data_IF_085407088557
#
_entry.id   IF_085407088557
#
_cell.length_a   1.000
_cell.length_b   1.000
_cell.length_c   1.000
_cell.angle_alpha   90.00
_cell.angle_beta   90.00
_cell.angle_gamma   90.00
#
_symmetry.space_group_name_H-M   'P 1'
#
loop_
_entity.id
_entity.type
_entity.pdbx_description
1 polymer ?
#
# COMPACT_ATOMS: atom_id res chain seq x y z
N UNK A 1 -13.78 -4.41 -17.99
CA UNK A 1 -13.79 -4.37 -16.59
C UNK A 1 -12.75 -4.90 -16.30
N UNK A 2 -11.73 -4.02 -16.04
CA UNK A 2 -10.12 -4.84 -15.42
C UNK A 2 -11.15 -4.95 -13.62
N UNK A 3 -10.27 -6.22 -13.61
CA UNK A 3 -11.02 -6.87 -12.42
C UNK A 3 -10.66 -5.86 -11.52
N UNK A 4 -11.65 -6.29 -10.32
CA UNK A 4 -11.11 -5.63 -8.82
C UNK A 4 -9.46 -5.75 -8.36
N UNK A 5 -9.12 -6.11 -8.76
CA UNK A 5 -7.93 -7.08 -8.75
C UNK A 5 -6.44 -5.85 -9.29
N UNK A 6 -7.42 -5.09 -10.54
CA UNK A 6 -6.40 -4.65 -11.05
C UNK A 6 -5.77 -2.93 -10.28
N UNK A 7 -7.04 -2.86 -9.94
CA UNK A 7 -6.84 -0.97 -8.36
C UNK A 7 -5.86 -1.69 -7.88
N UNK A 8 -6.05 -2.71 -7.19
CA UNK A 8 -4.81 -2.98 -6.42
C UNK A 8 -3.69 -2.90 -6.89
N UNK A 9 -2.90 -3.35 -8.10
CA UNK A 9 -1.73 -3.28 -8.30
C UNK A 9 -1.85 -1.58 -8.70
N UNK A 10 -2.23 -1.11 -9.09
CA UNK A 10 -2.24 0.11 -9.29
C UNK A 10 -1.93 1.06 -8.22
N UNK A 11 -2.71 0.83 -7.16
CA UNK A 11 -2.81 1.39 -5.90
C UNK A 11 -1.12 0.96 -5.17
N UNK A 12 -0.94 0.11 -5.36
CA UNK A 12 0.61 -0.20 -5.09
C UNK A 12 1.61 0.58 -6.44
N UNK A 13 1.50 0.48 -7.73
CA UNK A 13 2.35 1.56 -8.06
C UNK A 13 2.19 3.02 -7.92
N UNK A 14 1.14 3.44 -7.77
CA UNK A 14 1.20 4.79 -7.09
C UNK A 14 1.67 4.87 -6.09
N UNK A 15 2.04 4.35 -4.77
CA UNK A 15 2.73 4.24 -3.92
C UNK A 15 4.12 4.19 -4.01
N UNK A 16 4.64 3.84 -4.71
CA UNK A 16 5.79 3.01 -5.40
C UNK A 16 6.68 4.28 -6.08
N UNK A 17 5.66 4.50 -7.39
CA UNK A 17 6.44 5.37 -7.79
C UNK A 17 5.71 7.00 -7.93
N UNK A 18 5.12 7.38 -7.06
CA UNK A 18 4.67 8.33 -6.41
C UNK A 18 5.46 9.10 -5.25
N UNK A 19 6.34 8.44 -4.26
CA UNK A 19 7.37 8.34 -3.43
C UNK A 19 8.40 9.04 -4.94
N UNK A 20 8.66 8.36 -5.45
CA UNK A 20 10.10 8.61 -6.39
C UNK A 20 9.45 10.16 -6.52
N UNK A 21 8.71 10.56 -7.64
CA UNK A 21 7.83 11.06 -8.29
C UNK A 21 8.09 12.51 -6.81
N UNK A 22 7.30 12.63 -6.07
CA UNK A 22 7.68 13.33 -5.33
C UNK A 22 9.17 13.96 -4.44
N UNK A 23 9.95 12.97 -4.32
CA UNK A 23 11.33 13.01 -3.72
C UNK A 23 12.15 14.13 -5.19
N UNK A 24 11.76 13.74 -6.58
CA UNK A 24 12.36 14.82 -7.41
C UNK A 24 11.94 16.31 -7.54
N UNK A 25 10.83 16.34 -7.20
CA UNK A 25 9.83 17.13 -6.67
C UNK A 25 10.31 18.05 -5.75
N UNK A 26 10.94 17.17 -4.94
CA UNK A 26 11.59 17.77 -3.17
C UNK A 26 10.22 18.32 -2.39
N UNK A 27 9.13 17.47 -2.78
CA UNK A 27 7.90 17.47 -1.45
C UNK A 27 8.01 16.60 -0.74
N UNK A 28 7.44 16.88 1.00
CA UNK A 28 7.33 16.06 1.68
C UNK A 28 7.03 14.54 1.52
N UNK A 29 7.92 13.53 2.25
CA UNK A 29 7.87 11.93 1.69
C UNK A 29 6.35 11.66 2.12
N UNK A 30 5.16 10.67 1.57
CA UNK A 30 4.60 10.14 2.10
C UNK A 30 5.20 8.89 3.06
N UNK A 31 4.86 8.67 4.47
CA UNK A 31 5.66 7.35 4.97
C UNK A 31 4.15 6.53 5.28
N UNK A 32 4.25 5.51 4.48
CA UNK A 32 2.86 5.02 4.68
C UNK A 32 3.12 3.29 5.68
N UNK A 33 2.43 3.26 6.84
CA UNK A 33 2.53 2.82 7.65
C UNK A 33 2.73 1.13 7.51
N UNK A 34 4.20 0.56 7.93
CA UNK A 34 4.44 -0.70 7.48
C UNK A 34 4.79 -1.57 8.83
N UNK A 35 3.55 -0.80 10.19
CA UNK A 35 3.75 -1.81 11.33
C UNK A 35 2.87 -2.65 11.62
N UNK A 36 2.92 -3.23 11.94
CA UNK A 36 1.83 -4.83 12.22
C UNK A 36 0.53 -4.25 13.15
N UNK A 37 1.11 -3.21 14.02
CA UNK A 37 0.03 -2.53 14.55
C UNK A 37 -1.10 -1.74 14.08
N UNK A 38 -0.51 -1.02 12.69
CA UNK A 38 -1.30 -0.10 11.66
C UNK A 38 -2.39 -1.34 11.09
N UNK A 39 -2.38 -2.08 11.09
CA UNK A 39 -3.22 -3.48 10.04
C UNK A 39 -4.32 -3.75 10.54
N UNK A 40 -5.45 -3.10 9.74
CA UNK A 40 -6.85 -3.97 10.67
C UNK A 40 -7.09 -4.98 10.42
N UNK A 41 -8.17 -5.76 11.54
CA UNK A 41 -8.21 -7.40 11.88
C UNK A 41 -8.80 -7.98 10.47
N UNK A 42 -8.77 -7.16 9.58
CA UNK A 42 -9.59 -8.32 8.35
C UNK A 42 -8.53 -8.98 7.76
N UNK A 43 -7.56 -8.12 7.64
CA UNK A 43 -6.18 -8.35 6.92
C UNK A 43 -5.75 -9.76 7.28
N UNK A 44 -5.43 -10.63 6.51
CA UNK A 44 -4.49 -12.20 6.83
C UNK A 44 -3.33 -11.72 5.97
N UNK A 45 -2.48 -12.59 6.57
CA UNK A 45 -1.34 -12.99 5.87
C UNK A 45 -1.02 -14.22 5.40
N UNK A 46 -0.54 -14.29 4.33
CA UNK A 46 -0.24 -15.84 3.62
C UNK A 46 1.47 -15.89 3.34
N UNK A 47 2.41 -16.69 3.78
CA UNK A 47 3.98 -16.92 3.39
C UNK A 47 3.41 -17.88 2.40
N UNK A 48 4.28 -17.52 0.93
CA UNK A 48 4.18 -18.34 -0.52
C UNK A 48 5.66 -18.91 -0.34
N UNK A 49 6.80 -18.59 -0.17
CA UNK A 49 7.84 -18.52 -0.05
C UNK A 49 8.40 -18.00 1.05
N UNK A 50 10.09 -18.48 1.32
CA UNK A 50 11.33 -17.57 2.16
C UNK A 50 10.94 -15.76 1.63
N UNK A 51 10.23 -15.37 0.86
CA UNK A 51 10.83 -14.32 0.60
C UNK A 51 9.47 -13.51 -0.53
N UNK A 52 8.84 -14.11 -0.45
CA UNK A 52 7.10 -13.72 -0.61
C UNK A 52 5.97 -14.08 -0.35
N UNK A 53 4.81 -13.54 0.28
CA UNK A 53 3.92 -13.38 0.38
C UNK A 53 2.57 -12.53 -0.05
N UNK A 54 1.73 -13.23 0.47
CA UNK A 54 0.26 -12.18 -0.32
C UNK A 54 -0.78 -11.92 0.99
N UNK A 55 -1.80 -11.24 0.72
CA UNK A 55 -2.76 -10.79 1.66
C UNK A 55 -4.21 -11.68 1.59
N UNK A 56 -4.72 -11.72 2.54
CA UNK A 56 -6.34 -12.42 2.46
C UNK A 56 -7.01 -11.13 3.34
N UNK A 57 -8.36 -11.06 2.99
CA UNK A 57 -9.00 -10.15 3.32
C UNK A 57 -10.08 -11.62 3.76
N UNK A 58 -10.87 -11.12 5.13
CA UNK A 58 -11.90 -12.15 5.83
C UNK A 58 -11.41 -13.55 5.21
N UNK A 59 -10.12 -13.89 5.16
CA UNK A 59 -9.95 -15.45 4.85
C UNK A 59 -9.68 -15.83 3.10
N UNK A 60 -10.95 -14.78 2.28
CA UNK A 60 -9.98 -15.03 0.68
C UNK A 60 -8.63 -14.08 0.45
N UNK A 61 -8.07 -15.03 -0.68
CA UNK A 61 -7.03 -14.71 -0.57
C UNK A 61 -7.02 -13.33 -1.56
N UNK A 62 -6.01 -12.49 -1.69
CA UNK A 62 -6.18 -11.47 -2.81
C UNK A 62 -5.22 -12.47 -3.28
N UNK A 63 -5.30 -12.47 -5.00
CA UNK A 63 -4.29 -12.67 -6.08
C UNK A 63 -3.23 -11.63 -6.51
N UNK A 64 -2.36 -11.17 -5.49
CA UNK A 64 -1.25 -10.17 -5.94
C UNK A 64 -0.34 -11.12 -4.99
N UNK A 65 0.77 -11.45 -5.54
CA UNK A 65 2.15 -11.83 -4.92
C UNK A 65 3.42 -10.68 -4.47
N UNK A 66 3.63 -10.57 -3.35
CA UNK A 66 5.09 -9.42 -3.39
C UNK A 66 5.94 -10.46 -2.93
N UNK A 67 6.85 -9.66 -2.94
CA UNK A 67 8.37 -9.58 -2.15
C UNK A 67 8.23 -9.16 -0.79
N UNK A 68 8.50 -9.75 0.04
CA UNK A 68 8.38 -9.23 1.33
C UNK A 68 8.48 -10.41 2.57
N UNK A 69 9.32 -10.48 3.53
CA UNK A 69 9.80 -11.17 4.91
C UNK A 69 9.08 -11.58 6.28
N UNK A 70 8.48 -12.73 6.45
CA UNK A 70 7.91 -12.95 7.36
C UNK A 70 8.87 -13.16 8.63
N UNK A 71 8.86 -12.53 9.84
CA UNK A 71 7.33 -12.32 10.19
C UNK A 71 6.68 -10.95 10.59
N UNK A 72 7.76 -9.89 10.08
CA UNK A 72 7.41 -8.80 10.00
C UNK A 72 6.33 -7.99 8.83
N UNK A 73 7.16 -8.98 7.59
CA UNK A 73 6.19 -8.60 5.99
C UNK A 73 5.67 -6.82 5.91
N UNK A 74 6.45 -5.89 5.95
CA UNK A 74 6.22 -4.33 6.16
C UNK A 74 5.48 -4.34 4.60
N UNK A 75 5.73 -4.88 2.97
CA UNK A 75 5.20 -4.30 2.04
C UNK A 75 3.69 -4.53 2.03
N UNK A 76 3.63 -6.34 3.13
CA UNK A 76 1.85 -6.40 2.84
C UNK A 76 1.53 -5.70 3.77
N UNK A 77 1.85 -5.15 4.79
CA UNK A 77 1.33 -4.23 5.72
C UNK A 77 1.25 -3.02 5.19
N UNK A 78 1.77 -2.56 4.42
CA UNK A 78 1.99 -1.02 3.32
C UNK A 78 0.78 -1.32 2.85
N UNK A 79 0.38 -2.58 1.56
CA UNK A 79 -0.31 -2.68 0.92
C UNK A 79 -1.92 -3.11 1.29
N UNK A 80 -2.22 -3.41 2.67
CA UNK A 80 -3.07 -3.06 3.25
C UNK A 80 -3.69 -1.86 3.90
N UNK A 81 -2.67 -1.15 4.20
CA UNK A 81 -2.85 0.72 4.23
C UNK A 81 -3.71 1.55 2.65
N UNK A 82 -2.90 1.10 1.65
CA UNK A 82 -3.54 1.75 0.82
C UNK A 82 -4.44 1.15 0.06
N UNK A 83 -4.69 0.04 0.11
CA UNK A 83 -5.72 -1.01 -0.07
C UNK A 83 -6.88 -0.55 0.54
N UNK A 84 -7.22 0.29 0.84
CA UNK A 84 -8.65 0.62 1.96
C UNK A 84 -8.91 2.15 1.26
N UNK A 85 -8.26 2.62 0.40
CA UNK A 85 -8.08 4.06 -0.20
C UNK A 85 -8.40 4.05 -1.63
N UNK A 86 -9.37 4.72 -1.90
CA UNK A 86 -9.84 5.15 -3.38
C UNK A 86 -8.54 5.27 -4.51
N UNK A 87 -8.87 4.45 -5.42
CA UNK A 87 -7.78 4.66 -6.36
C UNK A 87 -7.72 6.27 -6.86
N UNK A 88 -8.53 7.06 -7.11
CA UNK A 88 -8.58 8.24 -7.44
C UNK A 88 -8.21 9.29 -6.55
N UNK A 89 -8.53 9.00 -5.01
CA UNK A 89 -8.19 9.86 -3.97
C UNK A 89 -6.80 9.25 -4.15
N UNK A 90 -6.19 8.43 -3.83
CA UNK A 90 -4.49 7.83 -3.50
C UNK A 90 -3.66 8.73 -4.63
N UNK A 91 -4.19 8.74 -6.05
CA UNK A 91 -3.56 9.32 -6.70
C UNK A 91 -3.18 10.46 -6.45
N UNK A 92 -4.63 11.18 -6.29
CA UNK A 92 -4.64 12.93 -5.82
C UNK A 92 -4.24 13.68 -4.54
N UNK A 93 -3.78 12.48 -3.38
CA UNK A 93 -3.39 12.44 -2.68
C UNK A 93 -1.55 12.78 -2.94
N UNK A 94 -0.71 11.74 -3.54
CA UNK A 94 0.62 11.49 -4.39
C UNK A 94 0.60 13.18 -5.11
N UNK A 95 -0.28 13.47 -5.89
CA UNK A 95 -0.16 14.47 -6.56
C UNK A 95 -0.15 15.82 -6.05
N UNK A 96 -0.56 15.77 -4.59
CA UNK A 96 -0.68 17.14 -3.52
C UNK A 96 0.48 17.47 -2.90
N UNK A 97 1.43 18.83 -2.91
CA UNK A 97 2.56 18.76 -2.17
C UNK A 97 2.07 18.41 -0.39
N UNK A 98 0.87 18.50 -0.53
CA UNK A 98 0.46 18.82 1.55
C UNK A 98 0.26 17.18 1.70
N UNK A 99 0.25 16.04 0.76
CA UNK A 99 -0.92 14.56 0.79
C UNK A 99 -1.87 14.63 0.56
N UNK A 100 -2.93 15.91 0.51
CA UNK A 100 -4.41 15.79 0.28
C UNK A 100 -4.84 15.20 1.92
N UNK A 101 -6.09 15.30 2.24
CA UNK A 101 -6.33 15.28 3.27
C UNK A 101 -6.71 13.77 4.23
N UNK A 102 -6.59 12.62 3.28
CA UNK A 102 -6.05 11.36 3.63
C UNK A 102 -4.22 11.23 4.06
N UNK A 103 -3.64 11.35 2.90
CA UNK A 103 -2.04 11.50 3.06
C UNK A 103 -1.19 12.26 3.74
N UNK A 104 -1.91 13.53 4.26
CA UNK A 104 -1.19 14.59 5.10
C UNK A 104 -0.69 13.92 6.88
N UNK A 105 -1.36 12.79 7.24
CA UNK A 105 -1.25 12.08 8.71
C UNK A 105 0.57 11.18 8.35
N UNK A 106 0.47 11.01 7.39
CA UNK A 106 1.81 10.31 6.83
C UNK A 106 3.18 10.90 6.00
N UNK A 107 2.85 12.41 6.34
CA UNK A 107 4.38 12.93 6.04
C UNK A 107 5.38 13.01 6.74
N UNK A 108 6.29 12.94 5.97
CA UNK A 108 7.83 13.11 6.73
C UNK A 108 8.37 13.99 6.14
#
# INVERSE_FOLDING_TARGET
MISDYGEIMLNWAIMRIGEKARWRRRWPRIDVPAALESVAPQWGFEQLTPITGRLTLDGAYIPMEMRTIFPVHPELNQLSQVMQIDFDELLAGYMDPSGGPLLRQWLS
#
